data_IF_399270774541
#
_entry.id   IF_399270774541
#
_cell.length_a   1.000
_cell.length_b   1.000
_cell.length_c   1.000
_cell.angle_alpha   90.00
_cell.angle_beta   90.00
_cell.angle_gamma   90.00
#
_symmetry.space_group_name_H-M   'P 1'
#
loop_
_entity.id
_entity.type
_entity.pdbx_description
1 polymer ?
#
# COMPACT_ATOMS: atom_id res chain seq x y z
N UNK A 1 -30.10 -5.03 30.65
CA UNK A 1 -28.60 -5.58 30.74
C UNK A 1 -28.80 -6.78 29.70
N UNK A 2 -27.46 -6.38 28.88
CA UNK A 2 -27.58 -7.51 27.88
C UNK A 2 -26.94 -8.99 28.32
N UNK A 3 -27.98 -10.04 27.80
CA UNK A 3 -27.37 -11.18 28.81
C UNK A 3 -26.31 -12.14 28.98
N UNK A 4 -25.64 -12.08 27.63
CA UNK A 4 -24.19 -12.75 27.80
C UNK A 4 -23.26 -11.90 28.94
N UNK A 5 -23.53 -10.34 28.83
CA UNK A 5 -22.86 -9.14 29.75
C UNK A 5 -22.99 -9.97 31.42
N UNK A 6 -24.34 -10.44 31.28
CA UNK A 6 -24.66 -10.69 32.76
C UNK A 6 -23.94 -12.35 33.40
N UNK A 7 -23.76 -12.89 32.27
CA UNK A 7 -23.18 -14.36 32.53
C UNK A 7 -21.91 -13.97 32.89
N UNK A 8 -21.21 -13.45 32.34
CA UNK A 8 -19.78 -12.77 32.26
C UNK A 8 -19.42 -12.83 34.03
N UNK A 9 -20.19 -11.59 33.81
CA UNK A 9 -20.37 -10.51 35.56
C UNK A 9 -20.20 -12.26 36.63
N UNK A 10 -21.46 -13.01 36.49
CA UNK A 10 -21.84 -14.00 37.51
C UNK A 10 -20.47 -14.71 37.30
N UNK A 11 -20.04 -14.74 36.24
CA UNK A 11 -18.48 -16.16 36.62
C UNK A 11 -17.06 -15.34 37.00
N UNK A 12 -17.38 -13.79 36.51
CA UNK A 12 -15.87 -13.18 37.34
C UNK A 12 -16.49 -13.34 39.30
N UNK A 13 -17.52 -12.99 39.61
CA UNK A 13 -18.21 -12.77 40.95
C UNK A 13 -17.84 -14.32 41.46
N UNK A 14 -18.09 -15.37 41.26
CA UNK A 14 -18.08 -16.78 41.34
C UNK A 14 -16.63 -17.18 41.30
N UNK A 15 -15.64 -16.66 40.86
CA UNK A 15 -14.17 -17.39 40.40
C UNK A 15 -13.35 -16.30 41.37
N UNK A 16 -13.74 -15.35 42.20
CA UNK A 16 -13.45 -13.38 42.69
C UNK A 16 -12.32 -13.56 41.81
N UNK A 17 -12.61 -13.11 40.61
CA UNK A 17 -11.60 -12.72 39.99
C UNK A 17 -12.11 -11.15 39.80
N UNK A 18 -10.94 -10.20 40.05
CA UNK A 18 -11.11 -9.02 40.09
C UNK A 18 -11.11 -8.12 38.75
N UNK A 19 -11.72 -6.88 38.30
CA UNK A 19 -11.81 -6.17 37.35
C UNK A 19 -10.81 -5.77 36.94
N UNK A 20 -9.61 -5.55 37.53
CA UNK A 20 -8.36 -4.96 37.46
C UNK A 20 -7.50 -6.44 36.97
N UNK A 21 -7.26 -7.21 37.36
CA UNK A 21 -7.13 -9.34 37.11
C UNK A 21 -7.70 -9.64 35.76
N UNK A 22 -9.16 -9.16 35.32
CA UNK A 22 -9.41 -9.43 34.32
C UNK A 22 -9.07 -8.42 33.25
N UNK A 23 -8.74 -7.28 32.89
CA UNK A 23 -8.28 -6.22 32.12
C UNK A 23 -6.61 -6.92 31.70
N UNK A 24 -6.24 -7.22 32.86
CA UNK A 24 -4.74 -7.09 33.06
C UNK A 24 -4.67 -8.64 31.80
N UNK A 25 -5.14 -9.95 32.07
CA UNK A 25 -5.25 -10.90 31.78
C UNK A 25 -6.26 -10.56 30.23
N UNK A 26 -6.95 -10.23 29.90
CA UNK A 26 -7.20 -10.01 28.39
C UNK A 26 -5.92 -9.01 27.69
N UNK A 27 -5.35 -8.12 27.94
CA UNK A 27 -3.80 -7.41 27.75
C UNK A 27 -2.63 -8.38 27.23
N UNK A 28 -2.76 -9.32 28.24
CA UNK A 28 -1.89 -10.39 28.24
C UNK A 28 -2.08 -11.02 27.34
N UNK A 29 -3.41 -12.12 27.05
CA UNK A 29 -3.89 -12.49 25.72
C UNK A 29 -3.80 -11.82 24.83
N UNK A 30 -3.94 -10.77 24.51
CA UNK A 30 -4.33 -10.23 23.35
C UNK A 30 -2.56 -9.99 22.65
N UNK A 31 -1.63 -9.33 23.51
CA UNK A 31 0.05 -9.05 23.67
C UNK A 31 0.22 -10.94 22.87
N UNK A 32 -0.16 -12.01 23.60
CA UNK A 32 0.83 -13.25 23.29
C UNK A 32 -0.36 -13.83 22.11
N UNK A 33 -1.14 -13.34 21.98
CA UNK A 33 -1.78 -13.49 20.39
C UNK A 33 -0.95 -13.05 19.71
N UNK A 34 -0.82 -11.77 19.29
CA UNK A 34 0.04 -11.25 18.43
C UNK A 34 1.68 -11.65 18.25
N UNK A 35 2.39 -11.79 19.48
CA UNK A 35 3.77 -12.59 19.51
C UNK A 35 3.66 -13.66 18.60
N UNK A 36 2.25 -14.17 18.44
CA UNK A 36 2.24 -16.26 18.18
C UNK A 36 2.01 -15.38 16.74
N UNK A 37 1.15 -14.68 16.10
CA UNK A 37 0.54 -14.41 15.46
C UNK A 37 1.84 -14.31 14.32
N UNK A 38 2.83 -13.07 14.81
CA UNK A 38 3.63 -12.70 14.22
C UNK A 38 5.30 -13.23 14.61
N UNK A 39 5.32 -14.22 15.23
CA UNK A 39 6.00 -15.12 15.34
C UNK A 39 6.84 -15.34 14.42
N UNK A 40 6.46 -15.46 13.00
CA UNK A 40 7.21 -16.29 11.98
C UNK A 40 7.34 -14.64 10.83
N UNK A 41 7.01 -13.61 11.21
CA UNK A 41 6.92 -12.37 10.61
C UNK A 41 8.36 -11.70 10.95
N UNK A 42 9.11 -11.78 9.60
CA UNK A 42 10.80 -11.05 9.51
C UNK A 42 10.71 -10.08 8.71
N UNK A 43 11.17 -8.57 9.24
CA UNK A 43 11.19 -7.60 8.95
C UNK A 43 11.80 -7.36 7.69
N UNK A 44 12.85 -8.46 7.67
CA UNK A 44 13.57 -8.34 6.59
C UNK A 44 13.61 -9.12 5.14
N UNK A 45 12.49 -9.94 5.38
CA UNK A 45 12.12 -11.00 4.35
C UNK A 45 11.19 -10.35 3.58
N UNK A 46 11.46 -10.33 1.89
CA UNK A 46 10.61 -10.21 0.92
C UNK A 46 9.36 -11.01 0.77
N UNK A 47 8.38 -10.94 1.15
CA UNK A 47 7.19 -11.58 0.99
C UNK A 47 6.74 -11.15 -0.56
N UNK A 48 6.05 -12.41 -1.31
CA UNK A 48 5.93 -12.46 -2.37
C UNK A 48 4.30 -12.22 -2.21
N UNK A 49 3.78 -11.41 -2.67
CA UNK A 49 2.11 -10.30 -2.64
C UNK A 49 1.55 -12.05 -3.45
N UNK A 50 0.25 -12.41 -2.73
CA UNK A 50 -0.46 -13.06 -3.45
C UNK A 50 -1.35 -12.67 -3.88
N UNK A 51 -1.40 -12.77 -5.42
CA UNK A 51 -2.73 -11.76 -6.49
C UNK A 51 -3.28 -12.75 -7.04
N UNK A 52 -4.81 -12.53 -6.48
CA UNK A 52 -5.92 -13.73 -7.35
C UNK A 52 -6.47 -12.65 -8.09
N UNK A 53 -5.76 -11.85 -8.12
CA UNK A 53 -6.66 -10.80 -9.17
C UNK A 53 -6.01 -10.79 -10.93
N UNK A 54 -7.15 -10.55 -11.49
CA UNK A 54 -6.72 -10.38 -13.06
C UNK A 54 -5.54 -9.51 -13.32
N UNK A 55 -4.55 -10.25 -13.95
CA UNK A 55 -3.59 -8.84 -14.44
C UNK A 55 -4.10 -7.41 -14.94
N UNK A 56 -4.14 -6.15 -15.15
CA UNK A 56 -4.33 -5.27 -15.68
C UNK A 56 -4.78 -4.74 -17.20
N UNK A 57 -5.53 -5.10 -17.77
CA UNK A 57 -5.37 -4.17 -19.57
C UNK A 57 -5.63 -2.96 -19.14
N UNK A 58 -4.35 -2.61 -19.66
CA UNK A 58 -4.03 -0.69 -19.73
C UNK A 58 -4.55 -0.54 -20.91
N UNK A 59 -5.71 0.25 -21.34
CA UNK A 59 -6.63 0.56 -22.68
C UNK A 59 -5.94 1.78 -23.33
N UNK A 60 -5.93 2.33 -24.00
CA UNK A 60 -5.06 3.69 -24.66
C UNK A 60 -5.99 4.71 -24.16
N UNK A 61 -7.58 4.77 -23.63
CA UNK A 61 -8.30 5.75 -23.12
C UNK A 61 -7.75 6.27 -21.89
N UNK A 62 -7.59 5.02 -20.84
CA UNK A 62 -7.52 5.22 -19.38
C UNK A 62 -5.98 5.85 -19.22
N UNK A 63 -4.97 5.41 -20.40
CA UNK A 63 -3.85 6.04 -20.43
C UNK A 63 -3.48 7.29 -20.82
N UNK A 64 -4.27 7.45 -21.85
CA UNK A 64 -4.52 8.88 -22.16
C UNK A 64 -4.93 10.45 -20.55
N UNK A 65 -5.74 9.65 -20.14
CA UNK A 65 -6.40 10.22 -18.58
C UNK A 65 -5.14 10.62 -18.03
N UNK A 66 -4.40 9.19 -17.55
CA UNK A 66 -3.51 9.44 -16.87
C UNK A 66 -2.20 10.32 -16.97
N UNK A 67 -1.80 10.46 -18.41
CA UNK A 67 -0.69 11.45 -19.11
C UNK A 67 -1.06 12.80 -18.86
N UNK A 68 -2.62 12.87 -19.07
CA UNK A 68 -2.68 14.40 -18.85
C UNK A 68 -3.26 14.84 -17.66
N UNK A 69 -3.32 14.05 -16.31
CA UNK A 69 -3.44 13.88 -14.98
C UNK A 69 -2.11 14.43 -14.73
N UNK A 70 -1.37 13.56 -14.84
CA UNK A 70 0.26 13.90 -14.68
C UNK A 70 1.04 15.18 -15.35
N UNK A 71 0.78 15.61 -16.62
CA UNK A 71 0.81 16.81 -16.96
C UNK A 71 0.59 18.15 -15.76
N UNK A 72 -0.69 18.21 -15.60
CA UNK A 72 -1.60 18.95 -15.14
C UNK A 72 -0.83 18.90 -13.64
N UNK A 73 -0.67 18.06 -12.81
CA UNK A 73 0.22 17.81 -12.03
C UNK A 73 1.48 18.72 -11.79
N UNK A 74 2.31 18.44 -12.61
CA UNK A 74 3.69 18.97 -12.91
C UNK A 74 3.32 20.16 -13.51
N UNK A 75 2.52 20.89 -13.88
CA UNK A 75 2.56 22.43 -14.38
C UNK A 75 1.69 22.99 -12.89
N UNK A 76 0.75 22.38 -12.37
CA UNK A 76 0.06 23.10 -10.96
C UNK A 76 1.61 23.24 -10.21
N UNK A 77 2.88 22.73 -10.39
CA UNK A 77 3.94 22.47 -9.30
C UNK A 77 5.26 23.44 -10.30
N UNK A 78 4.78 24.17 -11.02
CA UNK A 78 5.66 24.92 -11.95
C UNK A 78 7.13 23.95 -12.47
N UNK A 79 6.77 22.57 -12.56
CA UNK A 79 7.82 21.51 -13.40
C UNK A 79 8.12 21.32 -14.48
N UNK A 80 9.12 21.35 -15.19
CA UNK A 80 9.23 21.36 -16.73
C UNK A 80 8.84 19.78 -16.87
N UNK A 81 8.03 19.68 -18.12
CA UNK A 81 6.90 19.04 -18.72
C UNK A 81 6.99 18.90 -19.80
N UNK A 82 8.16 19.48 -20.72
CA UNK A 82 8.88 19.46 -22.28
C UNK A 82 9.49 17.48 -22.45
N UNK A 83 10.12 17.06 -21.60
CA UNK A 83 10.42 15.55 -21.66
C UNK A 83 9.26 14.36 -20.94
N UNK A 84 8.32 14.94 -20.75
CA UNK A 84 7.07 13.83 -19.68
C UNK A 84 6.85 12.98 -21.06
N UNK A 85 6.28 11.54 -20.19
CA UNK A 85 5.66 10.61 -20.51
C UNK A 85 4.28 10.71 -21.63
N UNK A 86 4.67 10.22 -22.94
CA UNK A 86 2.88 11.08 -23.71
C UNK A 86 2.50 9.83 -23.92
N UNK A 87 1.24 10.01 -24.57
CA UNK A 87 -0.09 9.39 -24.98
C UNK A 87 1.02 8.23 -26.06
N UNK A 88 1.43 8.41 -26.88
CA UNK A 88 2.46 7.57 -27.50
C UNK A 88 3.21 6.29 -26.53
N UNK A 89 3.48 6.39 -25.17
CA UNK A 89 4.27 5.44 -24.82
C UNK A 89 3.30 4.51 -24.30
N UNK A 90 2.02 4.24 -24.43
CA UNK A 90 1.00 3.38 -23.79
C UNK A 90 1.72 1.67 -24.15
N UNK A 91 1.84 1.55 -25.24
CA UNK A 91 2.09 0.27 -25.82
C UNK A 91 3.69 -0.38 -24.79
N UNK A 92 4.86 0.79 -24.82
CA UNK A 92 5.24 0.04 -23.92
C UNK A 92 5.17 0.08 -22.05
N UNK A 93 4.30 1.20 -22.14
CA UNK A 93 3.84 0.69 -20.57
C UNK A 93 3.46 -0.41 -20.12
N UNK A 94 2.09 -0.66 -21.12
CA UNK A 94 1.86 -1.91 -21.00
C UNK A 94 2.15 -2.99 -20.91
N UNK A 95 3.37 -3.46 -21.98
CA UNK A 95 3.73 -4.37 -21.66
C UNK A 95 5.16 -4.36 -20.15
N UNK A 96 5.84 -2.97 -19.61
CA UNK A 96 6.20 -2.62 -18.72
C UNK A 96 5.14 -3.42 -17.26
N UNK A 97 4.13 -3.25 -17.36
CA UNK A 97 3.52 -3.32 -15.98
C UNK A 97 2.83 -4.53 -16.01
N UNK A 98 2.79 -5.59 -17.05
CA UNK A 98 2.72 -7.00 -17.27
C UNK A 98 4.19 -7.81 -16.53
N UNK A 99 5.05 -7.05 -17.11
CA UNK A 99 6.59 -7.67 -16.63
C UNK A 99 6.86 -7.41 -15.27
N UNK A 100 6.33 -6.27 -14.62
CA UNK A 100 7.16 -5.79 -13.20
C UNK A 100 5.88 -5.60 -12.59
N UNK A 101 6.51 -5.35 -11.23
CA UNK A 101 5.19 -4.95 -9.95
C UNK A 101 5.92 -3.79 -9.73
N UNK A 102 5.26 -3.03 -8.53
CA UNK A 102 5.29 -1.76 -7.62
C UNK A 102 6.79 -1.76 -6.99
N UNK A 103 7.56 -0.79 -7.38
CA UNK A 103 9.02 -1.01 -6.95
C UNK A 103 9.14 -1.01 -5.89
N UNK A 104 7.97 -0.38 -4.82
CA UNK A 104 8.05 -0.72 -3.46
C UNK A 104 7.72 -2.06 -2.79
N UNK A 105 6.31 -2.04 -3.02
CA UNK A 105 5.88 -3.50 -2.11
C UNK A 105 6.00 -4.63 -3.43
N UNK A 106 6.75 -4.90 -4.38
CA UNK A 106 6.31 -5.59 -5.75
C UNK A 106 5.36 -6.68 -5.70
N UNK A 107 4.31 -5.94 -5.67
CA UNK A 107 2.95 -6.30 -5.82
C UNK A 107 2.82 -5.92 -7.03
N UNK A 108 1.66 -7.22 -7.99
CA UNK A 108 1.85 -6.83 -9.49
C UNK A 108 0.41 -5.82 -9.54
N UNK A 109 0.51 -5.01 -10.90
CA UNK A 109 -0.40 -4.40 -11.17
C UNK A 109 -1.69 -5.51 -11.67
N UNK A 110 -3.21 -4.85 -11.15
CA UNK A 110 -3.97 -5.67 -11.06
C UNK A 110 -5.67 -4.49 -11.19
N UNK A 111 -6.71 -4.60 -11.61
CA UNK A 111 -7.76 -3.70 -11.57
C UNK A 111 -7.78 -3.16 -10.15
N UNK A 112 -7.40 -4.64 -9.53
CA UNK A 112 -7.26 -3.63 -7.80
C UNK A 112 -6.48 -2.74 -7.52
N UNK A 113 -5.09 -2.97 -8.13
CA UNK A 113 -3.81 -2.65 -7.73
C UNK A 113 -3.42 -1.74 -8.65
N UNK A 114 -3.80 -0.77 -9.33
CA UNK A 114 -3.86 -0.37 -10.41
C UNK A 114 -2.39 0.78 -10.31
N UNK A 115 -1.52 0.66 -11.69
CA UNK A 115 -0.11 1.38 -11.62
C UNK A 115 -0.34 2.89 -11.38
N UNK A 116 0.58 3.26 -10.86
CA UNK A 116 1.02 4.79 -11.02
C UNK A 116 2.24 4.81 -11.37
N UNK A 117 2.75 6.51 -11.82
CA UNK A 117 4.25 6.38 -11.77
C UNK A 117 4.63 7.38 -9.90
N UNK A 118 5.63 6.60 -9.49
CA UNK A 118 6.47 7.47 -8.46
C UNK A 118 7.53 8.19 -9.03
N UNK A 119 7.60 9.52 -9.07
CA UNK A 119 9.02 10.17 -9.05
C UNK A 119 9.94 10.05 -8.11
N UNK A 120 11.04 10.05 -8.77
CA UNK A 120 12.47 9.54 -8.21
C UNK A 120 12.82 10.40 -7.78
N UNK A 121 13.08 11.67 -8.20
CA UNK A 121 13.26 13.36 -8.00
C UNK A 121 11.65 13.86 -8.13
N UNK A 122 11.25 14.38 -7.21
CA UNK A 122 10.20 15.50 -6.82
C UNK A 122 9.87 16.39 -7.21
N UNK A 123 11.03 17.36 -7.58
CA UNK A 123 11.28 18.51 -8.36
C UNK A 123 11.06 18.23 -9.70
N UNK A 124 11.52 17.26 -10.36
CA UNK A 124 11.18 16.74 -11.98
C UNK A 124 10.00 16.15 -12.14
N UNK A 125 9.47 16.50 -13.38
CA UNK A 125 8.49 16.14 -13.95
C UNK A 125 8.50 14.95 -14.13
N UNK A 126 7.14 14.11 -14.55
CA UNK A 126 7.13 12.83 -15.32
C UNK A 126 7.60 12.37 -16.43
N UNK A 127 9.32 12.74 -16.50
CA UNK A 127 10.05 11.82 -17.85
C UNK A 127 10.56 10.56 -17.35
N UNK A 128 10.50 9.59 -18.49
CA UNK A 128 10.87 8.32 -18.45
C UNK A 128 11.57 7.82 -17.31
N UNK A 129 12.74 8.76 -17.62
CA UNK A 129 14.38 8.18 -16.43
C UNK A 129 13.68 9.05 -15.10
N UNK A 130 12.86 9.30 -14.83
CA UNK A 130 12.61 9.93 -13.79
C UNK A 130 11.63 9.19 -13.18
N UNK A 131 10.93 8.55 -13.36
CA UNK A 131 10.07 7.67 -12.58
C UNK A 131 9.84 6.22 -12.65
N UNK A 132 9.23 5.49 -11.73
CA UNK A 132 8.92 4.17 -11.29
C UNK A 132 7.72 3.53 -10.92
N UNK A 133 7.12 2.80 -11.71
CA UNK A 133 5.93 1.67 -11.73
C UNK A 133 5.86 1.58 -10.20
N UNK A 134 4.51 1.92 -9.37
CA UNK A 134 4.25 2.41 -7.88
C UNK A 134 2.61 1.85 -7.97
N UNK A 135 2.19 1.04 -7.10
CA UNK A 135 0.84 1.16 -6.89
C UNK A 135 0.27 2.21 -5.96
N UNK A 136 -0.96 3.00 -6.20
CA UNK A 136 -1.52 3.99 -5.38
C UNK A 136 -1.36 3.80 -3.92
N UNK A 137 -1.38 2.93 -3.25
CA UNK A 137 -1.34 2.91 -2.22
C UNK A 137 0.26 3.15 -1.57
N UNK A 138 1.50 2.67 -2.21
CA UNK A 138 2.99 2.11 -1.73
C UNK A 138 3.31 4.17 -2.40
N UNK A 139 2.72 4.60 -3.45
CA UNK A 139 2.73 5.68 -3.98
C UNK A 139 1.79 7.12 -2.91
N UNK A 140 1.09 6.75 -2.17
CA UNK A 140 0.89 7.75 -1.53
C UNK A 140 1.23 7.95 -0.03
N UNK A 141 1.21 6.72 0.38
CA UNK A 141 1.59 6.55 1.81
C UNK A 141 3.52 6.83 1.83
N UNK A 142 4.56 6.49 0.68
CA UNK A 142 5.87 7.12 0.85
C UNK A 142 5.33 8.81 0.77
N UNK A 143 5.79 9.13 2.48
CA UNK A 143 6.03 10.15 2.89
C UNK A 143 6.92 11.30 2.73
N UNK A 144 7.28 12.49 2.37
CA UNK A 144 9.14 12.59 2.43
C UNK A 144 9.58 12.25 4.14
N UNK A 145 9.02 11.88 4.69
CA UNK A 145 10.13 11.38 6.45
C UNK A 145 10.41 10.25 6.13
N UNK A 146 10.08 9.41 4.85
CA UNK A 146 10.28 8.09 5.04
C UNK A 146 10.97 7.83 4.20
N UNK A 147 11.65 9.07 2.97
CA UNK A 147 12.33 7.92 2.03
C UNK A 147 13.78 7.51 2.67
N UNK A 148 14.18 7.45 3.86
CA UNK A 148 14.92 6.66 4.50
C UNK A 148 14.63 6.02 5.62
N UNK A 149 13.35 5.62 5.61
CA UNK A 149 12.69 4.54 6.66
C UNK A 149 12.18 3.42 5.54
N UNK A 150 12.13 3.33 4.25
CA UNK A 150 11.53 2.93 3.42
C UNK A 150 13.32 1.91 2.41
N UNK A 151 13.33 0.73 3.07
CA UNK A 151 14.29 -0.02 2.74
C UNK A 151 14.60 -0.24 1.16
#
# INVERSE_FOLDING_TARGET
MIPPLDYLFGMFFNYKIGTLQFMQMSAYVNAFKYALTYSDFKLDQDYTPKDDYASLILTQNYWNIKVQNYLEQDKKRNRDTSNNIKESDCAFYRKLFLSIGCHICKARFTSKNPPTFDRINKDLGHSADNVKPCCLFCNKYKSNKDENLTR
#
